data_IF_978246367479
#
_entry.id   IF_978246367479
#
_cell.length_a   1.000
_cell.length_b   1.000
_cell.length_c   1.000
_cell.angle_alpha   90.00
_cell.angle_beta   90.00
_cell.angle_gamma   90.00
#
_symmetry.space_group_name_H-M   'P 1'
#
loop_
_entity.id
_entity.type
_entity.pdbx_description
1 polymer ?
#
# COMPACT_ATOMS: atom_id res chain seq x y z
N UNK A 1 18.28 -18.16 -51.20
CA UNK A 1 17.34 -19.32 -51.71
C UNK A 1 16.64 -20.26 -50.61
N UNK A 2 15.26 -20.69 -50.47
CA UNK A 2 14.80 -21.07 -49.56
C UNK A 2 14.06 -20.65 -48.42
N UNK A 3 12.67 -20.06 -48.67
CA UNK A 3 11.80 -19.42 -48.09
C UNK A 3 11.13 -20.76 -47.96
N UNK A 4 10.31 -20.79 -46.67
CA UNK A 4 9.11 -21.65 -45.81
C UNK A 4 9.26 -20.87 -44.79
N UNK A 5 7.93 -21.10 -43.99
CA UNK A 5 6.20 -21.16 -44.64
C UNK A 5 5.45 -20.08 -43.55
N UNK A 6 4.75 -18.96 -43.81
CA UNK A 6 3.26 -18.86 -42.84
C UNK A 6 2.40 -20.06 -42.51
N UNK A 7 2.88 -19.86 -41.32
CA UNK A 7 1.07 -20.66 -40.25
C UNK A 7 0.44 -19.54 -40.24
N UNK A 8 -0.64 -19.75 -40.98
CA UNK A 8 -2.21 -18.37 -40.41
C UNK A 8 -2.90 -19.78 -39.56
N UNK A 9 -3.28 -18.45 -37.66
CA UNK A 9 -4.09 -19.41 -37.52
C UNK A 9 -5.57 -18.85 -37.77
N UNK A 10 -6.42 -19.88 -37.06
CA UNK A 10 -7.57 -19.42 -37.76
C UNK A 10 -8.63 -18.47 -36.71
N UNK A 11 -9.06 -17.39 -36.85
CA UNK A 11 -10.41 -16.64 -35.60
C UNK A 11 -11.20 -16.84 -34.91
N UNK A 12 -10.99 -16.92 -33.93
CA UNK A 12 -11.89 -16.98 -33.00
C UNK A 12 -13.07 -15.69 -32.44
N UNK A 13 -13.80 -16.12 -33.40
CA UNK A 13 -15.15 -14.61 -33.12
C UNK A 13 -15.59 -14.56 -31.90
N UNK A 14 -15.04 -13.49 -30.85
CA UNK A 14 -15.06 -13.63 -29.27
C UNK A 14 -16.96 -12.46 -29.52
N UNK A 15 -17.54 -13.27 -29.61
CA UNK A 15 -18.92 -12.35 -29.14
C UNK A 15 -18.71 -11.50 -27.79
N UNK A 16 -19.16 -10.12 -27.63
CA UNK A 16 -18.84 -9.26 -26.39
C UNK A 16 -20.46 -9.90 -25.71
N UNK A 17 -20.92 -10.17 -24.43
CA UNK A 17 -21.84 -9.90 -23.87
C UNK A 17 -22.91 -8.80 -23.07
N UNK A 18 -23.49 -8.48 -23.83
CA UNK A 18 -24.39 -7.91 -23.01
C UNK A 18 -24.50 -6.19 -22.60
N UNK A 19 -24.70 -5.19 -23.44
CA UNK A 19 -24.66 -3.88 -23.03
C UNK A 19 -26.21 -3.78 -22.87
N UNK A 20 -27.09 -3.79 -21.19
CA UNK A 20 -28.40 -3.73 -20.84
C UNK A 20 -27.93 -2.09 -20.28
N UNK A 21 -28.64 -1.54 -21.46
CA UNK A 21 -28.67 -0.18 -21.87
C UNK A 21 -30.86 0.33 -20.67
N UNK A 22 -30.19 1.07 -19.53
CA UNK A 22 -31.47 0.84 -19.02
C UNK A 22 -32.34 2.09 -20.01
N UNK A 23 -33.48 1.54 -19.86
CA UNK A 23 -34.72 1.96 -20.43
C UNK A 23 -35.41 3.20 -20.12
N UNK A 24 -34.93 4.38 -20.87
CA UNK A 24 -36.10 5.59 -20.39
C UNK A 24 -36.99 5.15 -20.11
N UNK A 25 -37.87 5.02 -19.20
CA UNK A 25 -39.12 5.47 -18.57
C UNK A 25 -40.20 6.55 -19.00
N UNK A 26 -40.77 6.76 -20.22
CA UNK A 26 -41.63 8.03 -20.38
C UNK A 26 -42.73 7.62 -19.35
N UNK A 27 -43.29 8.62 -18.88
CA UNK A 27 -44.10 9.14 -17.89
C UNK A 27 -45.01 10.17 -18.32
N UNK A 28 -46.23 9.41 -18.95
CA UNK A 28 -47.70 10.66 -19.49
C UNK A 28 -47.87 11.42 -18.44
N UNK A 29 -47.93 12.65 -19.06
CA UNK A 29 -49.01 13.81 -18.31
C UNK A 29 -50.45 12.67 -18.43
N UNK A 30 -51.06 13.80 -17.27
CA UNK A 30 -52.41 14.78 -17.78
C UNK A 30 -53.00 13.96 -15.67
N UNK A 31 -53.18 15.24 -15.57
CA UNK A 31 -54.09 15.34 -13.98
C UNK A 31 -54.46 16.44 -14.00
N UNK A 32 -55.33 17.42 -14.55
CA UNK A 32 -55.76 18.78 -14.20
C UNK A 32 -56.69 18.65 -13.04
N UNK A 33 -56.33 19.26 -11.87
CA UNK A 33 -57.47 19.90 -11.07
C UNK A 33 -56.86 21.36 -10.56
N UNK A 34 -57.88 22.16 -11.07
CA UNK A 34 -58.11 23.78 -10.80
C UNK A 34 -58.15 23.67 -9.10
N UNK A 35 -57.30 24.06 -8.22
CA UNK A 35 -58.46 24.80 -6.97
C UNK A 35 -57.12 26.06 -6.43
N UNK A 36 -58.06 26.77 -5.98
CA UNK A 36 -57.27 28.25 -6.03
C UNK A 36 -56.12 28.62 -4.81
N UNK A 37 -56.02 30.05 -4.82
CA UNK A 37 -55.90 30.86 -4.01
C UNK A 37 -55.66 30.18 -2.29
N UNK A 38 -54.68 30.53 -1.83
CA UNK A 38 -54.07 31.15 -0.79
C UNK A 38 -52.36 31.14 -0.96
N UNK A 39 -52.19 32.75 -1.47
CA UNK A 39 -50.80 33.09 -1.18
C UNK A 39 -50.66 33.54 0.29
N UNK A 40 -50.01 32.89 1.02
CA UNK A 40 -49.42 32.75 2.45
C UNK A 40 -48.27 32.96 1.60
N UNK A 41 -47.96 34.61 1.53
CA UNK A 41 -46.69 34.96 1.90
C UNK A 41 -46.03 34.93 3.53
N UNK A 42 -45.27 33.72 3.30
CA UNK A 42 -44.70 33.71 4.49
C UNK A 42 -43.38 35.27 4.48
N UNK A 43 -43.35 35.12 5.49
CA UNK A 43 -42.55 36.68 5.42
C UNK A 43 -41.27 35.97 5.60
N UNK A 44 -40.77 36.36 4.47
CA UNK A 44 -38.83 35.80 4.11
C UNK A 44 -38.10 36.90 5.85
N UNK A 45 -38.37 35.70 6.38
CA UNK A 45 -37.57 36.54 7.62
C UNK A 45 -35.89 36.43 7.28
N UNK A 46 -35.44 37.30 6.81
CA UNK A 46 -33.91 37.48 6.85
C UNK A 46 -33.24 36.77 8.30
N UNK A 47 -32.35 35.91 7.95
CA UNK A 47 -31.84 35.20 9.17
C UNK A 47 -31.06 36.26 9.93
N UNK A 48 -31.31 35.81 10.89
CA UNK A 48 -31.33 37.19 12.68
C UNK A 48 -29.26 36.82 12.41
N UNK A 49 -28.83 38.05 12.15
CA UNK A 49 -27.25 38.10 12.59
C UNK A 49 -26.87 36.76 13.39
N UNK A 50 -27.48 36.88 14.44
CA UNK A 50 -27.05 35.42 15.55
C UNK A 50 -27.26 34.25 15.14
N UNK A 51 -28.33 34.00 14.22
CA UNK A 51 -28.61 32.10 14.14
C UNK A 51 -26.43 32.12 12.58
N UNK A 52 -26.70 33.19 11.40
CA UNK A 52 -25.87 32.99 10.78
C UNK A 52 -24.52 32.82 11.41
N UNK A 53 -23.77 33.23 12.39
CA UNK A 53 -23.04 33.20 13.57
C UNK A 53 -22.61 31.28 14.34
N UNK A 54 -23.99 31.38 14.30
CA UNK A 54 -24.31 29.55 15.39
C UNK A 54 -23.85 28.92 14.21
N UNK A 55 -24.41 28.92 12.82
CA UNK A 55 -24.37 27.97 11.99
C UNK A 55 -22.72 27.75 11.25
N UNK A 56 -22.15 29.02 11.44
CA UNK A 56 -20.54 28.70 10.60
C UNK A 56 -19.58 28.35 11.82
N UNK A 57 -19.75 28.20 13.12
CA UNK A 57 -19.30 27.59 13.92
C UNK A 57 -19.95 26.08 13.85
N UNK A 58 -20.68 25.75 13.83
CA UNK A 58 -21.05 24.66 13.09
C UNK A 58 -20.15 23.73 11.91
N UNK A 59 -20.30 24.40 10.78
CA UNK A 59 -19.76 24.59 10.00
C UNK A 59 -18.11 24.16 9.95
N UNK A 60 -17.62 25.39 10.81
CA UNK A 60 -16.23 25.15 11.22
C UNK A 60 -15.73 24.28 11.67
N UNK A 61 -16.55 22.84 12.89
CA UNK A 61 -16.14 22.29 13.50
C UNK A 61 -16.41 20.74 12.49
N UNK A 62 -17.38 20.58 11.90
CA UNK A 62 -17.66 19.84 10.85
C UNK A 62 -16.34 19.83 9.76
N UNK A 63 -15.70 20.76 9.22
CA UNK A 63 -15.24 21.01 8.26
C UNK A 63 -13.84 20.54 8.98
N UNK A 64 -13.18 20.78 10.35
CA UNK A 64 -12.36 20.72 11.27
C UNK A 64 -12.41 18.62 11.83
N UNK A 65 -13.56 18.08 11.63
CA UNK A 65 -13.86 16.80 12.31
C UNK A 65 -13.70 16.00 10.49
N UNK A 66 -13.85 16.65 9.59
CA UNK A 66 -13.94 15.91 8.57
C UNK A 66 -12.12 15.86 7.91
N UNK A 67 -11.43 16.71 8.29
CA UNK A 67 -9.90 17.14 7.66
C UNK A 67 -9.58 16.28 8.78
N UNK A 68 -9.80 16.13 10.17
CA UNK A 68 -9.34 14.93 10.95
C UNK A 68 -9.07 13.62 10.63
N UNK A 69 -10.63 13.31 10.16
CA UNK A 69 -11.02 11.73 10.00
C UNK A 69 -10.66 11.57 8.54
N UNK A 70 -10.64 12.48 7.44
CA UNK A 70 -9.68 12.37 5.84
C UNK A 70 -8.26 11.98 6.67
N UNK A 71 -7.63 12.71 7.53
CA UNK A 71 -6.51 12.96 7.60
C UNK A 71 -5.83 11.16 8.56
N UNK A 72 -6.79 10.39 8.92
CA UNK A 72 -6.80 9.46 9.93
C UNK A 72 -6.63 8.05 8.65
N UNK A 73 -7.34 8.13 7.75
CA UNK A 73 -7.42 7.38 6.80
C UNK A 73 -6.52 7.77 5.57
N UNK A 74 -5.87 8.66 5.31
CA UNK A 74 -4.72 9.17 4.97
C UNK A 74 -3.54 8.60 4.93
N UNK A 75 -3.38 8.68 6.78
CA UNK A 75 -2.50 7.67 7.50
C UNK A 75 -2.62 6.57 7.71
N UNK A 76 -3.11 6.06 7.49
CA UNK A 76 -3.49 4.33 7.57
C UNK A 76 -2.98 3.86 6.11
N UNK A 77 -3.78 4.11 5.36
CA UNK A 77 -2.80 4.61 3.99
C UNK A 77 -1.61 3.95 3.38
N UNK A 78 -0.88 5.42 4.03
CA UNK A 78 0.20 5.50 3.68
C UNK A 78 0.83 4.75 4.73
N UNK A 79 0.93 4.20 5.54
CA UNK A 79 0.91 3.04 6.33
C UNK A 79 1.61 1.43 6.10
N UNK A 80 0.29 1.14 5.43
CA UNK A 80 0.02 -0.33 4.73
C UNK A 80 0.97 0.24 3.62
N UNK A 81 1.14 1.08 2.48
CA UNK A 81 2.07 1.62 1.19
C UNK A 81 3.65 1.48 1.57
N UNK A 82 4.10 1.78 2.90
CA UNK A 82 5.37 1.97 3.55
C UNK A 82 5.72 -0.05 3.98
N UNK A 83 4.36 -0.30 4.53
CA UNK A 83 5.33 -1.81 4.64
C UNK A 83 5.26 -2.20 3.47
N UNK A 84 3.75 -2.08 2.22
CA UNK A 84 4.01 -2.96 1.39
C UNK A 84 5.59 -2.43 0.53
N UNK A 85 5.87 -1.74 0.84
CA UNK A 85 7.49 -1.25 0.11
C UNK A 85 8.14 -1.78 1.22
N UNK A 86 8.45 -1.65 1.92
CA UNK A 86 9.58 -2.36 2.92
C UNK A 86 9.54 -4.07 2.81
N UNK A 87 8.14 -4.52 2.65
CA UNK A 87 8.30 -6.07 2.12
C UNK A 87 8.81 -6.31 0.61
N UNK A 88 8.16 -5.28 0.26
CA UNK A 88 8.77 -5.54 -1.79
C UNK A 88 10.35 -5.39 -1.41
N UNK A 89 11.23 -4.71 -0.84
CA UNK A 89 12.83 -4.39 -0.34
C UNK A 89 13.03 -5.50 0.17
N UNK A 90 12.48 -6.36 1.18
CA UNK A 90 12.73 -7.59 1.72
C UNK A 90 12.86 -8.68 0.82
N UNK A 91 11.79 -8.71 -0.11
CA UNK A 91 11.79 -10.08 -0.79
C UNK A 91 12.71 -9.57 -2.25
N UNK A 92 12.87 -7.96 -2.75
CA UNK A 92 14.29 -8.26 -3.12
C UNK A 92 15.45 -7.99 -2.60
N UNK A 93 15.95 -8.31 -1.59
CA UNK A 93 16.86 -8.21 -1.37
C UNK A 93 17.22 -10.07 -1.07
N UNK A 94 16.41 -10.76 -0.42
CA UNK A 94 15.94 -12.12 -0.54
C UNK A 94 16.36 -12.98 -1.98
N UNK A 95 15.52 -12.54 -2.71
CA UNK A 95 15.81 -12.25 -4.37
C UNK A 95 17.71 -12.35 -4.94
N UNK A 96 18.41 -11.43 -4.15
CA UNK A 96 19.27 -11.26 -4.13
C UNK A 96 20.54 -12.27 -3.72
N UNK A 97 20.04 -12.59 -2.31
CA UNK A 97 21.08 -13.06 -1.57
C UNK A 97 20.90 -14.79 -2.27
N UNK A 98 19.59 -15.08 -2.33
CA UNK A 98 19.36 -17.14 -2.87
C UNK A 98 19.84 -16.89 -4.31
N UNK A 99 19.94 -15.86 -5.31
CA UNK A 99 20.86 -15.93 -6.70
C UNK A 99 21.83 -16.10 -6.75
N UNK A 100 22.84 -14.87 -5.88
CA UNK A 100 24.48 -15.33 -5.20
C UNK A 100 24.17 -16.84 -4.73
N UNK A 101 23.44 -17.06 -3.89
CA UNK A 101 24.13 -18.63 -3.35
C UNK A 101 23.94 -19.74 -4.48
N UNK A 102 23.11 -19.76 -4.94
CA UNK A 102 22.82 -20.21 -6.49
C UNK A 102 23.99 -20.15 -7.29
N UNK A 103 24.06 -19.01 -7.54
CA UNK A 103 25.46 -18.79 -8.73
C UNK A 103 26.69 -20.08 -7.85
N UNK A 104 26.95 -19.71 -6.44
CA UNK A 104 28.49 -20.60 -6.13
C UNK A 104 27.46 -21.55 -6.18
N UNK A 105 26.66 -22.35 -5.57
CA UNK A 105 25.94 -23.87 -6.40
C UNK A 105 26.55 -24.08 -7.38
N UNK A 106 26.92 -23.65 -8.11
CA UNK A 106 27.32 -24.26 -9.36
C UNK A 106 29.02 -24.78 -9.33
N UNK A 107 29.90 -23.44 -8.65
CA UNK A 107 31.01 -23.80 -8.21
C UNK A 107 31.38 -24.69 -7.22
N UNK A 108 30.29 -24.71 -6.33
CA UNK A 108 30.38 -26.14 -5.36
C UNK A 108 30.34 -27.35 -6.12
N UNK A 109 29.70 -27.33 -7.25
CA UNK A 109 28.87 -28.75 -7.94
C UNK A 109 30.58 -29.28 -8.56
N UNK A 110 30.92 -28.31 -9.37
CA UNK A 110 32.18 -28.25 -10.27
C UNK A 110 33.38 -28.48 -9.49
N UNK A 111 33.61 -28.32 -7.98
CA UNK A 111 34.78 -28.64 -7.27
C UNK A 111 34.21 -30.25 -6.64
N UNK A 112 32.79 -30.82 -6.80
CA UNK A 112 33.02 -31.70 -6.26
C UNK A 112 32.89 -32.97 -6.93
N UNK A 113 32.62 -32.97 -8.54
CA UNK A 113 32.54 -33.13 -9.73
C UNK A 113 34.26 -33.56 -10.33
N UNK A 114 34.83 -32.46 -10.11
CA UNK A 114 36.45 -32.80 -9.68
C UNK A 114 36.75 -33.48 -8.72
N UNK A 115 36.79 -33.91 -7.68
CA UNK A 115 36.90 -34.55 -6.54
C UNK A 115 36.28 -35.79 -6.84
N UNK A 116 35.77 -36.31 -7.73
CA UNK A 116 34.91 -37.58 -7.84
C UNK A 116 33.85 -38.13 -7.32
N UNK A 117 33.32 -36.58 -6.25
CA UNK A 117 32.17 -37.32 -5.19
C UNK A 117 30.69 -37.24 -6.14
N UNK A 118 30.91 -37.87 -6.95
CA UNK A 118 29.43 -38.52 -7.70
C UNK A 118 28.00 -38.26 -6.51
N UNK A 119 28.16 -38.82 -5.66
CA UNK A 119 26.91 -38.94 -4.67
C UNK A 119 26.63 -37.30 -4.14
N UNK A 120 27.76 -36.33 -3.66
CA UNK A 120 27.82 -35.36 -3.31
C UNK A 120 26.93 -34.34 -4.20
N UNK A 121 27.30 -34.43 -5.54
CA UNK A 121 26.71 -34.38 -6.64
C UNK A 121 25.46 -34.08 -7.07
N UNK A 122 24.84 -35.22 -6.90
CA UNK A 122 23.37 -35.32 -7.28
C UNK A 122 22.38 -34.65 -6.16
N UNK A 123 23.03 -34.74 -5.01
CA UNK A 123 22.27 -33.77 -3.97
C UNK A 123 22.68 -32.64 -3.91
N UNK A 124 23.60 -31.66 -4.75
CA UNK A 124 23.92 -30.50 -4.92
C UNK A 124 22.71 -30.35 -6.12
N UNK A 125 22.63 -31.29 -6.90
CA UNK A 125 21.77 -30.87 -8.32
C UNK A 125 20.21 -30.93 -7.71
N UNK A 126 19.95 -31.51 -6.67
CA UNK A 126 18.57 -30.84 -6.00
C UNK A 126 18.49 -30.15 -5.52
N UNK A 127 19.74 -29.83 -4.47
CA UNK A 127 19.33 -28.41 -3.54
C UNK A 127 19.19 -27.36 -4.96
N UNK A 128 19.84 -27.38 -5.94
CA UNK A 128 19.76 -26.18 -7.00
C UNK A 128 18.19 -26.05 -7.43
N UNK A 129 18.25 -27.28 -7.85
CA UNK A 129 16.39 -27.21 -8.32
C UNK A 129 15.54 -26.41 -7.22
N UNK A 130 15.91 -26.91 -6.22
CA UNK A 130 14.82 -26.50 -4.76
C UNK A 130 15.43 -24.67 -4.87
N UNK A 131 16.17 -24.45 -5.04
CA UNK A 131 16.57 -22.70 -4.81
C UNK A 131 15.78 -22.00 -6.11
N UNK A 132 15.76 -22.95 -7.26
CA UNK A 132 15.59 -22.52 -8.23
C UNK A 132 13.99 -22.32 -8.43
N UNK A 133 13.42 -22.86 -7.69
CA UNK A 133 11.64 -22.52 -7.09
C UNK A 133 11.32 -21.62 -6.45
N UNK A 134 12.69 -21.85 -5.32
CA UNK A 134 12.23 -20.76 -4.17
C UNK A 134 12.49 -19.10 -4.96
N UNK A 135 13.57 -19.10 -5.81
CA UNK A 135 13.79 -17.88 -6.50
C UNK A 135 12.94 -17.45 -7.37
N UNK A 136 12.45 -18.15 -7.64
CA UNK A 136 10.78 -17.67 -8.62
C UNK A 136 9.67 -17.86 -7.96
N UNK A 137 9.24 -18.11 -7.02
CA UNK A 137 8.06 -17.82 -5.94
C UNK A 137 8.25 -16.35 -4.95
N UNK A 138 9.58 -15.85 -4.89
CA UNK A 138 10.37 -14.77 -4.88
C UNK A 138 9.87 -14.03 -5.96
N UNK A 139 10.16 -13.97 -6.81
CA UNK A 139 9.40 -12.75 -8.29
C UNK A 139 8.47 -12.93 -8.29
N UNK A 140 7.61 -14.34 -8.43
CA UNK A 140 6.23 -14.55 -7.80
C UNK A 140 5.34 -13.69 -7.21
N UNK A 141 5.97 -13.22 -5.71
CA UNK A 141 5.59 -12.09 -4.73
C UNK A 141 6.03 -11.37 -5.13
N UNK A 142 6.90 -10.74 -5.48
CA UNK A 142 7.27 -9.42 -6.13
C UNK A 142 6.30 -8.84 -7.20
N UNK A 143 6.01 -9.76 -8.13
CA UNK A 143 5.17 -9.51 -8.91
C UNK A 143 3.47 -9.29 -8.81
N UNK A 144 2.76 -10.18 -7.46
CA UNK A 144 1.79 -10.27 -7.08
C UNK A 144 1.94 -8.58 -5.95
N UNK A 145 2.84 -8.26 -5.26
CA UNK A 145 3.29 -6.81 -4.55
C UNK A 145 2.95 -5.42 -5.28
N UNK A 146 4.11 -5.60 -6.64
CA UNK A 146 3.37 -4.06 -7.19
C UNK A 146 2.41 -3.54 -7.49
N UNK A 147 1.02 -4.17 -7.91
CA UNK A 147 0.30 -3.37 -7.99
C UNK A 147 -1.19 -2.49 -7.05
N UNK A 148 -0.22 -3.42 -5.70
CA UNK A 148 -0.98 -3.41 -4.19
C UNK A 148 -0.46 -1.94 -3.64
N UNK A 149 0.39 -0.85 -4.59
CA UNK A 149 0.97 0.17 -4.02
C UNK A 149 0.58 1.18 -5.41
N UNK A 150 0.44 1.06 -6.71
CA UNK A 150 -0.09 1.54 -7.88
C UNK A 150 -0.38 2.67 -7.86
N UNK A 151 -1.71 2.79 -7.14
CA UNK A 151 -2.51 4.11 -6.92
C UNK A 151 -1.95 5.13 -6.71
N UNK A 152 -0.89 5.08 -5.59
CA UNK A 152 -0.73 5.71 -4.43
C UNK A 152 0.73 6.40 -5.16
N UNK A 153 1.64 5.12 -5.94
CA UNK A 153 2.81 5.72 -6.29
C UNK A 153 2.48 6.66 -7.38
N UNK A 154 1.76 6.05 -8.39
CA UNK A 154 1.01 7.37 -9.38
C UNK A 154 0.65 8.10 -9.01
N UNK A 155 -0.14 8.49 -7.65
CA UNK A 155 -0.10 10.11 -7.07
C UNK A 155 0.86 10.57 -6.30
N UNK A 156 1.91 9.98 -5.98
CA UNK A 156 3.41 10.70 -5.86
C UNK A 156 4.35 10.93 -7.04
N UNK A 157 3.67 10.79 -8.29
CA UNK A 157 4.46 11.17 -9.50
C UNK A 157 5.36 10.05 -10.43
N UNK A 158 4.98 9.25 -9.74
CA UNK A 158 5.74 7.83 -10.40
C UNK A 158 4.36 6.98 -11.22
N UNK A 159 4.28 6.99 -12.87
CA UNK A 159 3.38 6.24 -13.52
C UNK A 159 3.98 4.93 -13.26
N UNK A 160 2.59 3.85 -13.14
CA UNK A 160 3.46 2.30 -13.39
C UNK A 160 4.13 2.49 -14.76
N UNK A 161 5.04 1.60 -14.41
CA UNK A 161 5.73 1.46 -15.68
C UNK A 161 6.35 -0.11 -15.33
N UNK A 162 5.37 -1.11 -16.31
CA UNK A 162 6.72 -2.72 -15.97
C UNK A 162 7.86 -2.91 -16.29
N UNK A 163 8.32 -2.20 -17.27
CA UNK A 163 9.26 -2.80 -17.67
C UNK A 163 10.39 -2.95 -17.06
N UNK A 164 11.01 -2.50 -15.93
CA UNK A 164 12.28 -3.07 -14.64
C UNK A 164 11.74 -4.59 -14.13
N UNK A 165 10.38 -4.36 -13.99
CA UNK A 165 9.66 -5.82 -13.72
C UNK A 165 9.63 -7.08 -14.49
N UNK A 166 9.24 -6.50 -15.80
CA UNK A 166 9.67 -7.94 -16.73
C UNK A 166 11.14 -7.68 -17.18
N UNK A 167 11.74 -6.89 -17.00
CA UNK A 167 13.34 -7.25 -17.23
C UNK A 167 14.04 -8.25 -16.12
N UNK A 168 13.50 -8.13 -14.97
CA UNK A 168 13.97 -8.96 -13.67
C UNK A 168 13.39 -9.65 -13.84
N UNK A 169 12.21 -10.54 -14.56
CA UNK A 169 11.34 -11.36 -14.84
C UNK A 169 12.29 -12.25 -15.74
N UNK A 170 12.24 -11.66 -16.99
CA UNK A 170 12.87 -12.45 -17.95
C UNK A 170 14.98 -12.80 -17.91
N UNK A 171 15.75 -11.88 -17.15
CA UNK A 171 16.71 -12.04 -16.67
C UNK A 171 16.80 -12.88 -15.28
N UNK A 172 16.23 -13.29 -14.64
CA UNK A 172 16.00 -14.29 -14.06
C UNK A 172 15.76 -15.84 -14.27
N UNK A 173 14.51 -15.92 -15.43
CA UNK A 173 14.33 -16.83 -16.04
C UNK A 173 15.45 -17.34 -17.17
N UNK A 174 16.37 -16.61 -17.43
CA UNK A 174 17.85 -16.49 -18.51
C UNK A 174 18.84 -16.97 -17.40
N UNK A 175 18.97 -16.52 -16.09
CA UNK A 175 19.97 -17.05 -15.38
C UNK A 175 19.68 -18.39 -14.89
N UNK A 176 18.44 -18.38 -14.35
CA UNK A 176 17.88 -19.93 -14.00
C UNK A 176 17.82 -21.03 -15.01
N UNK A 177 17.98 -20.72 -16.43
CA UNK A 177 18.07 -22.07 -17.36
C UNK A 177 19.30 -21.82 -17.62
N UNK A 178 20.40 -20.57 -17.26
CA UNK A 178 21.49 -21.31 -17.77
C UNK A 178 22.49 -22.18 -16.29
N UNK A 179 22.07 -22.15 -15.22
CA UNK A 179 21.94 -22.87 -14.48
C UNK A 179 21.57 -24.13 -14.47
N UNK A 180 20.69 -24.42 -14.77
CA UNK A 180 20.35 -26.14 -14.90
C UNK A 180 20.72 -26.72 -15.98
N UNK A 181 21.06 -25.92 -17.44
CA UNK A 181 21.95 -26.13 -18.48
C UNK A 181 23.27 -26.31 -18.12
N UNK A 182 24.27 -25.37 -17.54
CA UNK A 182 25.35 -25.99 -16.60
C UNK A 182 25.50 -27.66 -15.91
N UNK A 183 24.56 -27.42 -15.01
CA UNK A 183 24.36 -29.08 -13.99
C UNK A 183 23.69 -29.88 -14.94
N UNK A 184 23.15 -29.63 -15.93
CA UNK A 184 22.94 -30.67 -17.04
C UNK A 184 24.16 -30.99 -18.05
N UNK A 185 25.20 -30.03 -18.09
CA UNK A 185 26.10 -30.39 -18.77
C UNK A 185 27.54 -30.70 -18.08
N UNK A 186 27.52 -30.70 -16.46
CA UNK A 186 28.26 -31.87 -15.82
C UNK A 186 28.43 -32.75 -15.78
N UNK A 187 27.44 -33.93 -16.63
CA UNK A 187 27.91 -34.85 -16.77
C UNK A 187 28.94 -34.76 -18.07
N UNK A 188 28.98 -34.68 -18.70
CA UNK A 188 30.21 -33.62 -19.92
C UNK A 188 31.92 -34.53 -18.99
N UNK A 189 32.83 -35.14 -20.07
CA UNK A 189 34.13 -35.14 -19.58
C UNK A 189 34.74 -34.17 -18.72
N UNK A 190 35.62 -34.29 -17.45
CA UNK A 190 36.17 -33.14 -17.09
C UNK A 190 37.22 -32.02 -17.98
N UNK A 191 37.72 -32.48 -18.93
CA UNK A 191 38.54 -31.65 -20.00
C UNK A 191 37.52 -30.55 -20.36
N UNK A 192 35.94 -30.95 -20.88
CA UNK A 192 35.24 -31.07 -21.84
C UNK A 192 34.37 -29.32 -20.75
N UNK A 193 34.51 -29.83 -19.75
CA UNK A 193 33.96 -29.33 -18.60
C UNK A 193 34.62 -27.91 -17.92
N UNK A 194 35.77 -27.84 -17.97
CA UNK A 194 36.73 -27.02 -17.94
C UNK A 194 37.29 -25.82 -19.14
N UNK A 195 37.08 -26.86 -20.62
CA UNK A 195 36.85 -25.52 -21.47
C UNK A 195 35.54 -24.42 -21.74
N UNK A 196 34.66 -25.42 -20.98
CA UNK A 196 33.37 -24.46 -21.26
C UNK A 196 33.11 -23.23 -20.00
N UNK A 197 33.69 -23.58 -18.74
CA UNK A 197 33.56 -23.01 -17.92
C UNK A 197 34.32 -21.49 -17.67
N UNK A 198 35.34 -21.98 -18.31
CA UNK A 198 36.62 -20.38 -18.52
C UNK A 198 36.21 -19.25 -18.90
N UNK A 199 34.58 -19.62 -19.81
CA UNK A 199 33.95 -18.30 -20.56
C UNK A 199 32.18 -18.08 -20.19
N UNK A 200 32.11 -18.86 -18.99
CA UNK A 200 30.78 -19.36 -18.78
C UNK A 200 30.17 -18.12 -17.78
N UNK A 201 29.95 -16.97 -17.86
CA UNK A 201 28.70 -15.86 -17.47
C UNK A 201 27.52 -16.69 -17.71
N UNK A 202 26.88 -17.10 -16.39
CA UNK A 202 25.76 -18.02 -16.33
C UNK A 202 24.55 -16.94 -16.29
N UNK A 203 24.59 -15.70 -17.25
CA UNK A 203 23.80 -14.73 -17.54
C UNK A 203 23.35 -13.75 -15.65
N UNK A 204 24.64 -13.77 -14.83
CA UNK A 204 24.45 -13.20 -13.31
C UNK A 204 24.59 -11.74 -13.64
N UNK A 205 25.44 -11.42 -14.42
CA UNK A 205 25.03 -9.64 -14.70
C UNK A 205 24.54 -9.32 -15.12
N UNK A 206 23.75 -9.51 -16.66
CA UNK A 206 22.34 -9.20 -16.55
C UNK A 206 20.80 -9.05 -15.78
N UNK A 207 21.20 -10.51 -14.59
CA UNK A 207 20.22 -10.50 -13.73
C UNK A 207 20.56 -9.34 -12.58
N UNK A 208 21.68 -8.75 -12.14
CA UNK A 208 22.16 -8.21 -10.86
C UNK A 208 22.04 -6.68 -11.93
N UNK A 209 22.03 -6.36 -12.77
CA UNK A 209 21.82 -4.88 -13.80
C UNK A 209 20.09 -4.85 -13.64
N UNK A 210 19.27 -5.57 -13.72
CA UNK A 210 17.62 -5.95 -13.93
C UNK A 210 17.39 -5.75 -12.13
N UNK A 211 18.00 -6.36 -11.13
CA UNK A 211 17.53 -6.11 -9.90
C UNK A 211 18.18 -4.93 -9.27
N UNK A 212 18.83 -4.32 -9.76
CA UNK A 212 19.62 -3.32 -9.09
C UNK A 212 19.15 -2.02 -9.50
N UNK A 213 18.80 -1.93 -11.11
CA UNK A 213 17.40 -1.15 -11.81
C UNK A 213 16.05 -0.68 -10.81
N UNK A 214 15.69 -2.38 -10.26
CA UNK A 214 14.08 -2.24 -9.68
C UNK A 214 14.56 -1.55 -8.45
N UNK A 215 15.29 -2.07 -8.01
CA UNK A 215 16.26 -1.17 -6.51
C UNK A 215 15.70 0.01 -6.56
N UNK A 216 16.53 0.54 -7.80
CA UNK A 216 16.92 2.55 -7.58
C UNK A 216 15.40 3.25 -7.75
N UNK A 217 14.31 2.30 -8.53
CA UNK A 217 13.27 2.77 -8.77
C UNK A 217 12.99 2.58 -7.41
N UNK A 218 12.93 1.81 -6.70
CA UNK A 218 12.10 1.23 -5.65
C UNK A 218 12.54 2.20 -4.04
N UNK A 219 13.92 2.31 -4.10
CA UNK A 219 14.27 3.49 -3.25
C UNK A 219 13.82 4.86 -3.64
N UNK A 220 13.92 5.39 -5.01
CA UNK A 220 13.40 7.09 -5.42
C UNK A 220 11.71 6.66 -4.80
N UNK A 221 10.88 6.06 -5.45
CA UNK A 221 9.59 5.72 -4.28
C UNK A 221 9.23 5.89 -3.07
N UNK A 222 10.66 4.99 -2.33
CA UNK A 222 10.42 5.48 -1.05
C UNK A 222 10.74 6.90 -0.17
N UNK A 223 12.06 7.13 -1.00
CA UNK A 223 12.18 8.52 -0.67
C UNK A 223 10.81 9.44 -0.07
N UNK A 224 10.50 9.51 -1.88
CA UNK A 224 9.43 10.08 -2.21
C UNK A 224 7.80 10.29 -1.08
N UNK A 225 8.06 8.61 -1.47
CA UNK A 225 7.00 8.56 -0.01
C UNK A 225 7.11 9.05 1.54
N UNK A 226 8.20 8.86 1.71
CA UNK A 226 9.22 9.62 3.01
C UNK A 226 8.72 10.63 3.46
N UNK A 227 9.45 11.52 2.24
CA UNK A 227 8.83 13.13 1.78
C UNK A 227 7.62 13.43 1.99
N UNK A 228 6.77 12.54 1.90
CA UNK A 228 5.48 13.19 1.45
C UNK A 228 4.55 13.32 3.17
N UNK A 229 4.97 11.48 3.68
CA UNK A 229 4.43 11.05 5.06
C UNK A 229 4.64 12.24 6.28
N UNK A 230 6.23 12.65 5.81
CA UNK A 230 6.84 13.90 6.82
C UNK A 230 5.91 14.88 6.79
N UNK A 231 5.50 15.41 5.59
CA UNK A 231 4.99 16.77 5.16
C UNK A 231 3.24 16.66 5.92
N UNK A 232 2.99 15.40 5.89
CA UNK A 232 1.15 14.81 6.41
C UNK A 232 1.11 14.98 7.71
N UNK A 233 2.46 14.63 8.22
CA UNK A 233 2.59 14.55 9.84
C UNK A 233 2.90 15.94 10.31
N UNK A 234 3.87 16.65 9.97
CA UNK A 234 3.92 18.06 10.55
C UNK A 234 2.59 18.53 10.52
N UNK A 235 2.12 18.63 9.28
CA UNK A 235 0.40 18.96 9.31
C UNK A 235 -0.73 18.74 9.87
N UNK A 236 -0.92 17.49 10.08
CA UNK A 236 -1.35 16.92 11.52
C UNK A 236 -1.19 17.29 12.24
N UNK A 237 0.03 17.58 13.21
CA UNK A 237 0.40 17.75 14.25
C UNK A 237 0.31 19.12 14.43
N UNK A 238 0.55 20.49 13.78
CA UNK A 238 0.13 21.63 13.61
C UNK A 238 -1.60 21.75 13.70
N UNK A 239 -2.49 20.77 12.82
CA UNK A 239 -3.94 20.67 13.06
C UNK A 239 -4.53 20.68 14.43
N UNK A 240 -3.93 19.41 14.79
CA UNK A 240 -4.06 18.73 16.38
C UNK A 240 -4.20 19.59 17.70
N UNK A 241 -2.64 21.01 17.23
CA UNK A 241 -2.25 21.36 18.09
C UNK A 241 -3.59 23.03 18.04
N UNK A 242 -3.83 23.39 16.93
CA UNK A 242 -4.43 24.10 16.80
C UNK A 242 -6.01 24.02 17.11
N UNK A 243 -6.50 22.40 17.49
CA UNK A 243 -7.65 22.08 18.13
C UNK A 243 -7.70 22.39 18.77
N UNK A 244 -6.76 21.53 19.87
CA UNK A 244 -6.40 21.82 21.40
C UNK A 244 -6.01 23.40 21.71
N UNK A 245 -5.61 23.70 21.28
CA UNK A 245 -5.97 25.10 21.32
C UNK A 245 -7.09 26.02 21.88
N UNK A 246 -7.74 25.50 20.32
CA UNK A 246 -9.17 26.56 20.11
C UNK A 246 -10.34 25.85 21.21
N UNK A 247 -10.12 24.64 21.67
CA UNK A 247 -11.01 23.73 22.81
C UNK A 247 -10.42 24.29 24.20
N UNK A 248 -9.14 24.55 24.45
CA UNK A 248 -8.92 25.03 25.53
C UNK A 248 -9.72 26.66 25.84
N UNK A 249 -9.15 27.82 24.88
CA UNK A 249 -9.83 28.86 24.61
C UNK A 249 -11.65 28.44 24.82
N UNK A 250 -12.47 27.81 24.40
CA UNK A 250 -13.65 27.51 23.94
C UNK A 250 -13.94 27.39 25.67
N UNK A 251 -13.25 26.51 26.11
CA UNK A 251 -13.41 25.99 27.51
C UNK A 251 -13.42 27.15 28.54
N UNK A 252 -12.36 27.93 28.21
CA UNK A 252 -12.00 28.71 29.35
C UNK A 252 -13.33 30.32 29.63
N UNK A 253 -14.19 30.63 27.89
CA UNK A 253 -14.50 31.24 27.72
C UNK A 253 -16.04 30.84 28.45
N UNK A 254 -16.50 29.56 28.79
CA UNK A 254 -17.53 28.90 29.06
C UNK A 254 -17.60 29.15 30.52
N UNK A 255 -16.42 28.88 31.03
CA UNK A 255 -15.80 28.95 32.36
C UNK A 255 -16.19 30.32 33.12
N UNK A 256 -15.71 31.62 32.35
CA UNK A 256 -15.97 32.91 32.64
C UNK A 256 -17.66 33.55 32.44
N UNK A 257 -18.59 32.57 31.84
CA UNK A 257 -20.08 32.82 31.44
C UNK A 257 -20.51 31.91 32.63
N UNK A 258 -19.91 30.97 33.43
CA UNK A 258 -20.63 30.11 34.23
C UNK A 258 -21.46 31.19 35.58
N UNK A 259 -22.48 31.32 35.79
CA UNK A 259 -23.25 32.54 36.89
C UNK A 259 -22.46 32.59 37.83
N UNK A 260 -22.07 32.98 38.42
CA UNK A 260 -21.62 33.43 39.86
C UNK A 260 -22.88 32.52 40.28
N UNK A 261 -22.57 31.02 41.11
CA UNK A 261 -23.85 30.31 41.29
C UNK A 261 -24.35 31.23 42.65
N UNK A 262 -25.53 31.36 43.00
CA UNK A 262 -25.80 32.36 44.45
C UNK A 262 -25.21 31.82 45.46
N UNK A 263 -24.91 32.70 45.79
CA UNK A 263 -24.05 32.85 47.14
C UNK A 263 -24.99 31.82 48.54
N UNK A 264 -25.22 30.52 48.21
CA UNK A 264 -26.35 30.13 49.45
C UNK A 264 -25.52 30.36 51.07
N UNK A 265 -25.29 31.65 51.66
CA UNK A 265 -25.01 31.42 53.13
C UNK A 265 -26.46 30.68 53.33
N UNK A 266 -26.60 29.31 53.53
CA UNK A 266 -27.19 28.59 54.65
C UNK A 266 -26.98 27.10 54.41
N UNK A 267 -26.24 26.70 55.15
CA UNK A 267 -25.70 25.20 55.76
C UNK A 267 -26.37 24.75 56.63
N UNK A 268 -27.55 24.10 56.57
CA UNK A 268 -28.58 23.03 57.80
C UNK A 268 -27.23 21.84 57.91
N UNK A 269 -26.59 22.38 58.84
CA UNK A 269 -25.90 20.58 59.18
C UNK A 269 -26.78 19.12 58.98
N UNK A 270 -26.61 18.30 58.36
CA UNK A 270 -27.28 16.85 58.06
C UNK A 270 -26.42 16.17 57.82
N UNK A 271 -25.63 15.42 58.72
CA UNK A 271 -25.15 14.06 58.81
C UNK A 271 -25.02 13.68 58.16
N UNK A 272 -23.49 12.69 58.54
CA UNK A 272 -22.79 11.55 57.89
C UNK A 272 -23.41 10.59 57.88
N UNK A 273 -23.64 10.08 57.22
CA UNK A 273 -23.56 8.29 57.13
C UNK A 273 -22.73 7.73 55.54
N UNK A 274 -22.30 6.74 55.73
CA UNK A 274 -21.27 6.50 55.09
C UNK A 274 -21.13 6.08 53.46
N UNK A 275 -20.72 6.22 52.30
CA UNK A 275 -20.79 5.43 51.19
C UNK A 275 -19.37 5.06 50.52
N UNK A 276 -19.22 4.15 50.61
CA UNK A 276 -17.72 3.97 50.03
C UNK A 276 -17.52 3.83 48.48
N UNK A 277 -16.06 4.42 48.43
CA UNK A 277 -15.54 4.35 46.93
C UNK A 277 -15.55 3.61 46.79
N UNK A 278 -15.86 3.47 45.56
CA UNK A 278 -15.26 2.55 43.90
C UNK A 278 -14.97 3.45 42.55
N UNK A 279 -13.76 4.17 42.59
CA UNK A 279 -12.57 4.32 42.06
C UNK A 279 -12.23 3.50 41.15
N UNK A 280 -12.82 3.24 39.86
CA UNK A 280 -11.94 2.67 38.58
C UNK A 280 -12.54 2.39 37.56
N UNK A 281 -12.21 2.67 36.53
CA UNK A 281 -13.00 2.54 35.23
C UNK A 281 -13.24 3.43 34.34
N UNK A 282 -12.51 4.64 34.06
CA UNK A 282 -12.97 5.32 33.25
C UNK A 282 -11.85 6.57 32.40
N UNK A 283 -10.77 6.26 33.18
CA UNK A 283 -9.57 7.22 32.78
C UNK A 283 -8.86 6.32 31.83
N UNK A 284 -8.73 5.22 31.59
CA UNK A 284 -8.14 3.98 30.90
C UNK A 284 -8.14 4.05 29.45
N UNK A 285 -9.35 4.62 28.77
CA UNK A 285 -9.78 4.08 27.20
C UNK A 285 -9.15 5.41 26.30
N UNK A 286 -8.65 6.11 26.86
CA UNK A 286 -7.97 7.18 26.02
C UNK A 286 -6.75 7.45 25.51
N UNK A 287 -5.43 6.67 26.28
CA UNK A 287 -4.50 6.25 26.22
C UNK A 287 -3.70 4.89 25.17
N UNK A 288 -4.84 4.33 24.85
CA UNK A 288 -4.23 3.26 24.06
C UNK A 288 -4.91 3.07 22.15
N UNK A 289 -4.95 4.82 22.21
CA UNK A 289 -4.99 5.30 20.22
C UNK A 289 -3.98 6.05 20.04
N UNK A 290 -2.44 6.38 20.33
CA UNK A 290 -2.20 7.33 19.91
C UNK A 290 -0.10 5.81 19.80
#
# INVERSE_FOLDING_TARGET
>A
MQAAPNSVIPGTDIHPPFCHRPEAADNPRSGSSPFPMASHETPSQAPTPKRRRRWLRWVGVATMGAIAVGSGILSSHLRDHADARRQFMEELTQLEVEATAHSMTIWRALTMLLSEEKMQFIRIRGEASAAGREIRAHLTRLTELEPSGASLTASLGFPPDPAPMDSLTASTERFLGSVQGAMGQMNLSPERLRKRLRHWDMNFGPFQESLQAVKERQGAIAEASATVARRVTAVSGLTRLLASILFVWTFSRQRLRAPKGPSSVDRPEAQMDGFTVTESSAAAAVVEAA
#
